data_IF_826023617041
#
_entry.id   IF_826023617041
#
_cell.length_a   1.000
_cell.length_b   1.000
_cell.length_c   1.000
_cell.angle_alpha   90.00
_cell.angle_beta   90.00
_cell.angle_gamma   90.00
#
_symmetry.space_group_name_H-M   'P 1'
#
loop_
_entity.id
_entity.type
_entity.pdbx_description
1 polymer ?
#
# COMPACT_ATOMS: atom_id res chain seq x y z
N UNK A 1 7.29 11.20 -15.12
CA UNK A 1 7.92 9.38 -15.23
C UNK A 1 7.32 9.05 -14.20
N UNK A 2 7.48 7.57 -14.14
CA UNK A 2 7.46 7.10 -12.62
C UNK A 2 8.53 6.71 -12.11
N UNK A 3 9.33 7.04 -10.73
CA UNK A 3 10.18 6.81 -9.88
C UNK A 3 11.05 5.21 -10.41
N UNK A 4 12.13 4.89 -10.89
CA UNK A 4 12.52 3.48 -10.91
C UNK A 4 12.33 2.52 -9.80
N UNK A 5 12.64 3.26 -8.26
CA UNK A 5 11.71 2.26 -7.45
C UNK A 5 10.59 1.94 -6.76
N UNK A 6 9.67 2.79 -7.38
CA UNK A 6 8.49 2.49 -7.32
C UNK A 6 7.90 1.26 -8.79
N UNK A 7 8.64 1.70 -9.99
CA UNK A 7 8.39 0.03 -10.76
C UNK A 7 9.23 -1.25 -10.20
N UNK A 8 10.44 -1.45 -9.15
CA UNK A 8 10.99 -2.06 -8.79
C UNK A 8 9.97 -3.18 -7.98
N UNK A 9 9.22 -1.88 -7.13
CA UNK A 9 8.75 -2.09 -6.47
C UNK A 9 7.47 -3.44 -6.52
N UNK A 10 6.84 -2.07 -7.64
CA UNK A 10 5.62 -2.88 -8.05
C UNK A 10 5.86 -4.39 -8.84
N UNK A 11 7.11 -4.35 -9.59
CA UNK A 11 7.37 -5.70 -9.76
C UNK A 11 8.03 -7.15 -9.13
N UNK A 12 8.32 -6.27 -7.63
CA UNK A 12 8.49 -7.21 -6.90
C UNK A 12 7.54 -7.98 -5.99
N UNK A 13 6.05 -7.32 -6.45
CA UNK A 13 4.59 -7.78 -5.59
C UNK A 13 4.13 -8.75 -6.54
N UNK A 14 4.51 -7.84 -8.06
CA UNK A 14 3.93 -8.55 -9.22
C UNK A 14 2.44 -7.98 -9.39
N UNK A 15 2.49 -6.28 -9.70
CA UNK A 15 1.67 -5.51 -9.63
C UNK A 15 1.65 -4.35 -10.64
N UNK A 16 0.47 -3.96 -11.30
CA UNK A 16 0.39 -2.88 -12.16
C UNK A 16 -0.13 -1.99 -11.37
N UNK A 17 0.09 -0.33 -11.73
CA UNK A 17 -1.02 0.42 -10.92
C UNK A 17 -2.45 0.44 -11.13
N UNK A 18 -2.50 -0.05 -12.45
CA UNK A 18 -3.99 -0.44 -12.55
C UNK A 18 -4.47 -0.79 -11.13
N UNK A 19 -3.82 -2.26 -10.71
CA UNK A 19 -4.58 -2.79 -9.82
C UNK A 19 -4.58 -2.26 -8.41
N UNK A 20 -4.00 -1.19 -8.26
CA UNK A 20 -3.72 -0.23 -6.93
C UNK A 20 -4.82 0.27 -6.53
N UNK A 21 -5.30 -0.04 -5.44
CA UNK A 21 -6.37 0.97 -4.88
C UNK A 21 -5.81 2.06 -4.05
N UNK A 22 -6.53 3.30 -4.11
CA UNK A 22 -5.96 4.64 -3.90
C UNK A 22 -5.32 5.20 -2.48
N UNK A 23 -5.78 3.55 -1.81
CA UNK A 23 -5.25 3.53 -0.87
C UNK A 23 -3.72 2.79 -0.70
N UNK A 24 -3.60 2.10 -1.49
CA UNK A 24 -1.96 1.55 -1.93
C UNK A 24 -1.61 2.55 -2.07
N UNK A 25 -1.52 3.12 -3.52
CA UNK A 25 -1.06 4.20 -3.81
C UNK A 25 -0.39 5.45 -2.76
N UNK A 26 -1.73 5.89 -2.16
CA UNK A 26 -0.86 6.72 -0.93
C UNK A 26 0.04 6.32 -0.07
N UNK A 27 0.02 4.52 0.33
CA UNK A 27 0.91 4.14 1.36
C UNK A 27 2.21 4.05 0.49
N UNK A 28 2.26 3.79 -0.68
CA UNK A 28 3.91 3.80 -1.70
C UNK A 28 3.99 5.07 -1.57
N UNK A 29 3.36 6.11 -1.86
CA UNK A 29 3.98 7.81 -1.63
C UNK A 29 4.42 8.05 -0.07
N UNK A 30 3.74 7.33 0.93
CA UNK A 30 3.95 8.04 2.27
C UNK A 30 5.68 6.89 2.20
N UNK A 31 5.83 5.66 2.07
CA UNK A 31 7.06 5.30 2.01
C UNK A 31 8.16 6.23 1.42
N UNK A 32 8.10 6.48 -0.03
CA UNK A 32 8.88 7.02 -0.38
C UNK A 32 9.49 8.76 0.25
N UNK A 33 8.08 8.92 0.60
CA UNK A 33 8.39 10.19 1.65
C UNK A 33 9.04 10.15 2.99
N UNK A 34 8.56 9.44 3.51
CA UNK A 34 9.90 8.69 4.66
C UNK A 34 11.03 9.00 4.31
N UNK A 35 10.88 7.62 3.38
CA UNK A 35 12.87 7.66 2.96
C UNK A 35 13.52 8.81 2.78
N UNK A 36 12.72 9.96 1.80
CA UNK A 36 13.34 10.67 1.41
C UNK A 36 13.66 11.76 2.69
N UNK A 37 12.48 11.74 3.86
CA UNK A 37 12.59 12.73 5.02
C UNK A 37 13.66 12.29 6.06
N UNK A 38 13.92 10.75 5.90
CA UNK A 38 14.85 9.84 7.48
C UNK A 38 16.40 9.91 6.25
N UNK A 39 16.53 10.77 4.84
CA UNK A 39 17.66 10.79 4.07
C UNK A 39 18.16 9.15 3.54
N UNK A 40 17.10 8.06 3.89
CA UNK A 40 17.15 6.55 3.52
C UNK A 40 17.27 6.60 1.80
N UNK A 41 17.69 5.65 1.33
CA UNK A 41 17.25 5.47 -0.10
C UNK A 41 16.09 4.15 0.11
N UNK A 42 14.68 4.66 -0.58
CA UNK A 42 13.81 3.48 -0.51
C UNK A 42 14.18 2.39 -1.77
N UNK A 43 13.51 0.80 -0.92
CA UNK A 43 14.40 -0.23 -1.48
C UNK A 43 13.25 -1.06 -1.59
N UNK A 44 13.07 -2.16 -2.95
CA UNK A 44 12.33 -3.19 -2.63
C UNK A 44 12.06 -3.80 -1.58
N UNK A 45 13.24 -4.44 -0.42
CA UNK A 45 13.24 -4.91 0.32
C UNK A 45 12.69 -4.02 1.53
N UNK A 46 12.83 -2.97 1.74
CA UNK A 46 13.21 -1.69 2.90
C UNK A 46 11.24 -1.83 2.81
N UNK A 47 10.66 -1.68 1.82
CA UNK A 47 9.47 -2.06 1.30
C UNK A 47 8.56 -2.82 1.79
N UNK A 48 9.38 -3.87 1.29
CA UNK A 48 8.90 -5.65 1.93
C UNK A 48 8.79 -6.34 3.09
N UNK A 49 9.75 -5.28 4.18
CA UNK A 49 9.48 -5.90 5.32
C UNK A 49 8.86 -4.83 6.27
N UNK A 50 8.32 -3.29 5.58
CA UNK A 50 7.47 -2.79 6.40
C UNK A 50 5.79 -2.99 5.95
N UNK A 51 5.96 -3.59 4.42
CA UNK A 51 4.18 -4.22 3.86
C UNK A 51 3.98 -5.13 3.45
N UNK A 52 2.62 -5.57 3.75
CA UNK A 52 2.48 -6.75 2.73
C UNK A 52 1.29 -6.24 1.42
N UNK A 53 0.69 -7.44 1.15
CA UNK A 53 0.27 -6.81 -0.41
C UNK A 53 -1.63 -7.64 0.79
N UNK A 54 -2.18 -6.49 0.63
CA UNK A 54 -3.37 -7.54 1.06
C UNK A 54 -4.51 -7.10 -0.06
N UNK A 55 -5.16 -7.92 -0.58
CA UNK A 55 -6.40 -8.21 -1.48
C UNK A 55 -7.82 -7.66 -1.48
N UNK A 56 -7.91 -7.06 -1.67
CA UNK A 56 -9.53 -6.16 -1.64
C UNK A 56 -10.25 -6.40 -2.74
N UNK A 57 -10.90 -7.55 -3.19
CA UNK A 57 -11.83 -8.22 -4.21
C UNK A 57 -12.80 -7.16 -3.86
N UNK A 58 -12.91 -6.96 -5.39
CA UNK A 58 -14.37 -6.49 -5.98
C UNK A 58 -15.44 -6.84 -6.95
N UNK A 59 -16.54 -7.08 -6.65
CA UNK A 59 -17.30 -8.07 -7.39
C UNK A 59 -18.81 -7.06 -8.03
N UNK A 60 -18.48 -7.22 -9.14
CA UNK A 60 -19.42 -6.40 -10.25
C UNK A 60 -20.28 -7.17 -10.26
N UNK A 61 -21.53 -7.28 -10.24
CA UNK A 61 -23.11 -7.84 -10.47
C UNK A 61 -23.75 -7.43 -11.86
N UNK A 62 -23.27 -8.00 -12.96
CA UNK A 62 -23.72 -7.94 -14.21
C UNK A 62 -24.83 -7.98 -14.90
N UNK A 63 -25.92 -7.10 -15.06
CA UNK A 63 -27.51 -8.15 -15.49
C UNK A 63 -27.25 -7.66 -16.98
N UNK A 64 -26.99 -8.81 -17.29
CA UNK A 64 -27.40 -9.03 -18.93
C UNK A 64 -28.91 -8.92 -19.18
N UNK A 65 -29.48 -9.01 -20.37
CA UNK A 65 -30.41 -8.17 -20.74
C UNK A 65 -31.61 -8.95 -20.63
N UNK A 66 -31.43 -10.48 -20.33
CA UNK A 66 -32.76 -11.54 -19.80
C UNK A 66 -31.83 -12.94 -19.05
N UNK A 67 -31.54 -12.46 -18.53
CA UNK A 67 -30.38 -13.91 -17.94
C UNK A 67 -29.51 -13.14 -16.56
N UNK A 68 -29.49 -14.40 -15.89
CA UNK A 68 -29.17 -14.51 -14.52
C UNK A 68 -27.76 -13.69 -13.96
N UNK A 69 -27.90 -12.85 -13.13
CA UNK A 69 -26.64 -12.02 -13.06
C UNK A 69 -25.60 -12.69 -12.87
N UNK A 70 -24.88 -12.40 -13.90
CA UNK A 70 -23.21 -13.00 -13.64
C UNK A 70 -22.21 -11.82 -12.60
N UNK A 71 -21.78 -12.34 -11.41
CA UNK A 71 -20.91 -11.92 -11.18
C UNK A 71 -19.61 -12.12 -11.42
N UNK A 72 -18.78 -10.94 -11.94
CA UNK A 72 -17.37 -10.56 -12.05
C UNK A 72 -16.50 -10.10 -11.09
N UNK A 73 -15.54 -10.36 -10.68
CA UNK A 73 -14.25 -10.21 -10.19
C UNK A 73 -13.48 -8.75 -10.74
N UNK A 74 -13.81 -7.37 -10.11
CA UNK A 74 -12.98 -6.35 -10.75
C UNK A 74 -11.40 -6.79 -10.65
N UNK A 75 -10.31 -6.43 -11.89
CA UNK A 75 -9.04 -6.23 -11.84
C UNK A 75 -8.30 -5.04 -11.10
N UNK A 76 -9.29 -4.50 -11.48
CA UNK A 76 -9.27 -2.85 -10.87
C UNK A 76 -9.38 -2.18 -9.80
N UNK A 77 -8.32 -1.57 -8.73
CA UNK A 77 -8.45 -1.34 -7.58
C UNK A 77 -8.79 -2.19 -6.60
N UNK A 78 -8.08 -3.45 -6.66
CA UNK A 78 -8.37 -4.47 -5.83
C UNK A 78 -7.20 -4.87 -5.25
N UNK A 79 -6.04 -3.89 -5.28
CA UNK A 79 -4.69 -4.34 -4.19
C UNK A 79 -4.47 -3.47 -3.24
N UNK A 80 -4.36 -3.64 -2.12
CA UNK A 80 -3.26 -2.51 -1.32
C UNK A 80 -2.41 -2.81 -0.37
N UNK A 81 -2.13 -1.94 0.48
CA UNK A 81 -0.79 -3.01 1.11
C UNK A 81 -1.38 -2.17 2.65
N UNK A 82 -1.06 -3.19 3.62
CA UNK A 82 -1.07 -3.13 4.95
C UNK A 82 0.11 -3.43 5.29
N UNK A 83 0.40 -2.48 6.62
CA UNK A 83 1.35 -2.35 7.58
C UNK A 83 1.88 -3.86 8.22
N UNK A 84 2.99 -4.35 7.85
CA UNK A 84 4.07 -5.88 8.91
C UNK A 84 3.59 -5.56 10.14
N UNK A 85 3.06 -6.70 10.64
CA UNK A 85 2.26 -6.85 12.31
C UNK A 85 3.21 -6.17 13.32
N UNK A 86 4.21 -7.16 12.67
CA UNK A 86 5.75 -7.43 13.59
C UNK A 86 6.97 -6.42 13.53
N UNK A 87 6.38 -5.04 12.81
CA UNK A 87 7.31 -4.43 12.43
C UNK A 87 7.19 -3.55 14.52
N UNK A 88 8.30 -4.02 15.06
CA UNK A 88 8.32 -3.55 16.22
C UNK A 88 9.22 -2.06 16.19
N UNK A 89 8.61 -0.97 15.74
CA UNK A 89 9.25 0.11 15.77
C UNK A 89 9.42 0.68 17.13
N UNK A 90 10.67 1.13 17.44
CA UNK A 90 10.95 1.55 18.71
C UNK A 90 10.36 3.21 18.76
N UNK A 91 8.85 3.16 19.11
CA UNK A 91 8.25 4.31 19.11
C UNK A 91 9.24 5.47 19.96
N UNK A 92 9.65 6.46 19.74
CA UNK A 92 10.40 7.19 20.73
C UNK A 92 8.77 8.14 21.35
N UNK A 93 9.09 7.67 22.59
CA UNK A 93 7.77 8.46 23.21
C UNK A 93 8.49 9.59 24.18
N UNK A 94 8.12 10.61 23.26
CA UNK A 94 8.43 11.59 23.90
C UNK A 94 7.75 12.61 25.14
N UNK A 95 8.30 12.07 26.19
CA UNK A 95 7.95 12.61 27.24
C UNK A 95 7.71 13.93 27.50
N UNK A 96 6.46 14.46 27.45
CA UNK A 96 6.04 16.25 27.53
C UNK A 96 6.00 16.14 28.81
N UNK A 97 7.35 16.47 29.62
CA UNK A 97 7.26 16.79 31.05
C UNK A 97 6.26 18.27 30.91
N UNK A 98 5.07 18.25 31.47
CA UNK A 98 4.46 19.57 32.10
C UNK A 98 4.75 19.89 32.95
N UNK A 99 5.86 21.14 33.45
CA UNK A 99 6.62 21.40 34.92
C UNK A 99 5.25 21.51 35.64
N UNK A 100 4.72 20.80 36.27
CA UNK A 100 4.06 21.39 38.00
C UNK A 100 4.92 22.37 38.52
N UNK A 101 3.98 23.57 38.64
CA UNK A 101 4.18 24.61 39.05
C UNK A 101 4.15 24.52 40.54
#
# INVERSE_FOLDING_TARGET
LLDPVVVDILRGFDMFIHHLTPNASLRLNNYMWVCKTMKVAPSLYGFAKAHHVHHQPKVLHLKGGDSEGVDKEAQFACLNFAYERDVCLRVMAYRNKWIDD
#
